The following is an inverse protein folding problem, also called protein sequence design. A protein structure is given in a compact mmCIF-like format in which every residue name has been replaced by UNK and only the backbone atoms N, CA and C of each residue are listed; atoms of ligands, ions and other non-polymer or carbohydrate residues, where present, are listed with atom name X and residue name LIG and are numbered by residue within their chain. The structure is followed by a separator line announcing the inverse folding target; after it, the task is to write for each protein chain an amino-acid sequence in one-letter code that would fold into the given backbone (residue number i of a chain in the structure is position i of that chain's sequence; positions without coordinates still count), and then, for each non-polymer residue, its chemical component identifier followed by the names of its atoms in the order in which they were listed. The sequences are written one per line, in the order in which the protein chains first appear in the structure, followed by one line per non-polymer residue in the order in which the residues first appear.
data_IF_779167328232
#
_entry.id   IF_779167328232
#
_cell.length_a   1.000
_cell.length_b   1.000
_cell.length_c   1.000
_cell.angle_alpha   90.00
_cell.angle_beta   90.00
_cell.angle_gamma   90.00
#
_symmetry.space_group_name_H-M   'P 1'
#
loop_
_entity.id
_entity.type
_entity.pdbx_description
1 polymer ?
#
# COMPACT_ATOMS: atom_id res chain seq x y z
N UNK A 1 -48.62 59.38 -37.95
CA UNK A 1 -47.97 58.01 -38.38
C UNK A 1 -46.61 57.77 -37.59
N UNK A 2 -46.45 56.80 -36.92
CA UNK A 2 -45.89 56.34 -36.04
C UNK A 2 -44.27 56.16 -36.31
N UNK A 3 -43.35 56.34 -35.52
CA UNK A 3 -41.79 56.22 -35.47
C UNK A 3 -41.94 54.70 -34.45
N UNK A 4 -42.02 53.44 -36.07
CA UNK A 4 -41.45 51.96 -35.44
C UNK A 4 -40.14 52.15 -34.67
N UNK A 5 -40.42 51.06 -33.29
CA UNK A 5 -39.27 51.03 -32.25
C UNK A 5 -38.76 49.88 -32.79
N UNK A 6 -37.62 50.25 -32.75
CA UNK A 6 -36.74 48.42 -33.50
C UNK A 6 -36.30 47.64 -31.65
N UNK A 7 -36.82 46.67 -31.21
CA UNK A 7 -36.49 45.91 -30.24
C UNK A 7 -35.38 44.89 -30.41
N UNK A 8 -34.40 45.74 -29.69
CA UNK A 8 -33.45 44.24 -29.62
C UNK A 8 -33.89 43.14 -28.88
N UNK A 9 -34.13 41.64 -29.37
CA UNK A 9 -34.03 40.22 -29.14
C UNK A 9 -32.68 40.04 -28.12
N UNK A 10 -33.18 40.65 -26.78
CA UNK A 10 -31.80 39.99 -26.22
C UNK A 10 -32.03 38.17 -25.76
N UNK A 11 -31.46 37.60 -26.21
CA UNK A 11 -31.55 36.00 -25.86
C UNK A 11 -31.05 35.67 -25.02
N UNK A 12 -31.88 35.34 -24.10
CA UNK A 12 -31.34 35.19 -22.09
C UNK A 12 -30.82 33.66 -22.48
N UNK A 13 -29.47 33.81 -22.51
CA UNK A 13 -28.86 31.68 -22.47
C UNK A 13 -29.06 31.80 -20.67
N UNK A 14 -30.28 31.03 -20.75
CA UNK A 14 -30.36 30.57 -19.24
C UNK A 14 -29.48 29.14 -18.65
N UNK A 15 -27.66 29.58 -18.31
CA UNK A 15 -27.22 28.28 -17.78
C UNK A 15 -27.83 27.97 -16.81
N UNK A 16 -28.38 26.62 -17.19
CA UNK A 16 -28.86 25.76 -16.71
C UNK A 16 -27.87 25.58 -15.62
N UNK A 17 -27.61 25.80 -14.27
CA UNK A 17 -26.64 25.40 -13.19
C UNK A 17 -27.29 23.96 -12.78
N UNK A 18 -27.19 22.82 -13.13
CA UNK A 18 -27.42 21.88 -12.64
C UNK A 18 -26.31 21.59 -11.54
N UNK A 19 -27.71 21.90 -9.83
CA UNK A 19 -26.65 21.52 -8.77
C UNK A 19 -25.73 20.01 -8.94
N UNK A 20 -24.49 19.92 -8.78
CA UNK A 20 -23.33 18.96 -8.79
C UNK A 20 -23.42 18.07 -7.43
N UNK A 21 -24.57 17.86 -7.12
CA UNK A 21 -25.04 17.32 -5.58
C UNK A 21 -25.82 15.78 -6.53
N UNK A 22 -24.92 14.95 -5.74
CA UNK A 22 -24.75 12.92 -5.71
C UNK A 22 -24.56 12.69 -6.99
N UNK A 23 -23.15 12.69 -7.29
CA UNK A 23 -22.97 11.58 -8.13
C UNK A 23 -22.54 10.31 -7.32
N UNK A 24 -23.22 9.47 -7.78
CA UNK A 24 -23.49 8.11 -7.34
C UNK A 24 -22.52 7.30 -8.74
N UNK A 25 -22.22 6.09 -8.19
CA UNK A 25 -21.76 5.36 -9.14
C UNK A 25 -22.82 4.99 -10.16
N UNK A 26 -22.28 4.49 -11.46
CA UNK A 26 -22.66 4.53 -12.42
C UNK A 26 -22.36 3.46 -13.20
N UNK A 27 -23.18 1.92 -14.10
CA UNK A 27 -22.69 0.83 -14.86
C UNK A 27 -22.14 1.75 -16.14
N UNK A 28 -20.79 1.02 -16.18
CA UNK A 28 -19.52 1.33 -17.44
C UNK A 28 -18.38 2.78 -16.53
N UNK A 29 -18.68 2.67 -15.22
CA UNK A 29 -17.54 3.76 -14.52
C UNK A 29 -16.78 2.44 -14.57
N UNK A 30 -15.29 3.33 -14.48
CA UNK A 30 -13.96 2.54 -14.31
C UNK A 30 -13.95 2.54 -13.02
N UNK A 31 -13.09 1.72 -12.36
CA UNK A 31 -12.67 1.10 -11.23
C UNK A 31 -11.12 1.49 -11.10
N UNK A 32 -10.26 2.74 -10.78
CA UNK A 32 -9.15 1.98 -10.03
C UNK A 32 -8.63 1.03 -8.98
N UNK A 33 -7.09 0.36 -9.56
CA UNK A 33 -7.21 -0.42 -8.47
C UNK A 33 -6.77 0.08 -7.09
N UNK A 34 -6.81 -0.67 -5.95
CA UNK A 34 -7.12 0.01 -4.38
C UNK A 34 -6.87 -1.34 -3.55
N UNK A 35 -6.05 -1.10 -2.46
CA UNK A 35 -6.13 -2.42 -1.42
C UNK A 35 -5.96 -2.00 0.01
N UNK A 36 -7.33 -2.97 0.25
CA UNK A 36 -8.28 -2.79 1.58
C UNK A 36 -7.58 -3.84 2.48
N UNK A 37 -7.12 -4.00 3.85
CA UNK A 37 -7.47 -4.87 4.92
C UNK A 37 -9.11 -5.11 5.15
N UNK A 38 -9.18 -6.74 4.46
CA UNK A 38 -10.77 -7.13 5.16
C UNK A 38 -10.37 -7.12 7.30
N UNK A 39 -12.16 -7.29 7.74
CA UNK A 39 -11.98 -7.19 8.90
C UNK A 39 -10.96 -8.32 9.69
N UNK A 40 -10.70 -9.07 9.23
CA UNK A 40 -9.27 -10.39 10.09
C UNK A 40 -8.11 -10.02 9.92
N UNK A 41 -7.96 -9.05 8.90
CA UNK A 41 -6.21 -8.33 8.63
C UNK A 41 -5.42 -9.15 7.05
N UNK A 42 -6.86 -9.94 6.77
CA UNK A 42 -6.50 -10.34 4.95
C UNK A 42 -6.26 -9.44 4.34
N UNK A 43 -5.05 -8.71 3.59
CA UNK A 43 -4.77 -7.62 2.60
C UNK A 43 -5.37 -8.38 1.03
N UNK A 44 -6.24 -7.44 0.52
CA UNK A 44 -6.78 -7.36 -0.71
C UNK A 44 -6.68 -6.22 -1.48
N UNK A 45 -5.85 -7.08 -2.64
CA UNK A 45 -5.59 -5.95 -3.93
C UNK A 45 -6.70 -6.60 -5.00
N UNK A 46 -7.34 -5.34 -5.41
CA UNK A 46 -7.99 -5.45 -6.96
C UNK A 46 -7.74 -6.19 -7.36
N UNK A 47 -6.66 -5.98 -8.57
CA UNK A 47 -5.44 -5.98 -9.64
C UNK A 47 -5.10 -7.85 -9.52
N UNK A 48 -5.17 -8.67 -8.09
CA UNK A 48 -5.23 -9.56 -7.75
C UNK A 48 -5.79 -11.07 -8.47
N UNK A 49 -7.07 -9.91 -8.49
CA UNK A 49 -8.02 -10.68 -9.28
C UNK A 49 -8.49 -10.47 -10.53
N UNK A 50 -7.91 -10.28 -11.33
CA UNK A 50 -7.72 -10.39 -12.38
C UNK A 50 -8.58 -11.29 -13.77
N UNK A 51 -8.13 -12.77 -12.92
CA UNK A 51 -8.64 -13.79 -13.79
C UNK A 51 -9.71 -14.46 -13.37
N UNK A 52 -10.53 -13.72 -12.32
CA UNK A 52 -12.00 -13.74 -12.36
C UNK A 52 -12.63 -13.28 -13.02
N UNK A 53 -13.94 -14.22 -13.45
CA UNK A 53 -15.36 -13.41 -14.38
C UNK A 53 -15.80 -11.96 -13.66
N UNK A 54 -15.96 -12.37 -12.30
CA UNK A 54 -16.83 -10.67 -11.87
C UNK A 54 -16.09 -11.45 -10.21
N UNK A 55 -16.04 -9.48 -9.68
CA UNK A 55 -15.99 -9.56 -8.28
C UNK A 55 -17.27 -8.88 -7.55
N UNK A 56 -17.96 -8.95 -6.75
CA UNK A 56 -19.32 -8.75 -6.24
C UNK A 56 -19.06 -8.26 -5.16
N UNK A 57 -19.74 -7.24 -4.80
CA UNK A 57 -19.51 -6.43 -3.56
C UNK A 57 -20.93 -5.60 -3.07
N UNK A 58 -21.00 -5.96 -1.97
CA UNK A 58 -21.67 -6.10 -1.21
C UNK A 58 -21.45 -4.60 -0.07
N UNK A 59 -21.93 -3.05 -0.32
CA UNK A 59 -21.63 -2.08 0.76
C UNK A 59 -21.86 -2.08 1.41
N UNK A 60 -21.55 -2.53 2.95
CA UNK A 60 -21.70 -2.98 4.59
C UNK A 60 -21.48 -1.69 4.85
N UNK A 61 -22.15 -1.71 6.62
CA UNK A 61 -22.18 -0.88 7.44
C UNK A 61 -23.60 -1.19 8.76
N UNK A 62 -22.50 -1.15 9.71
CA UNK A 62 -22.93 -1.76 11.43
C UNK A 62 -24.11 -1.55 11.42
N UNK A 63 -25.43 -2.32 11.94
CA UNK A 63 -26.44 -1.31 12.55
C UNK A 63 -27.49 -1.27 11.72
N UNK A 64 -27.30 -1.41 10.31
CA UNK A 64 -28.07 -1.73 9.08
C UNK A 64 -28.85 -2.58 8.96
N UNK A 65 -30.55 -2.86 9.31
CA UNK A 65 -31.21 -3.49 8.94
C UNK A 65 -31.11 -4.27 7.98
N UNK A 66 -30.78 -3.80 6.89
CA UNK A 66 -31.15 -3.93 5.16
C UNK A 66 -29.90 -4.79 4.99
N UNK A 67 -28.53 -4.45 5.37
CA UNK A 67 -27.29 -4.99 5.37
C UNK A 67 -27.30 -6.39 5.97
N UNK A 68 -28.16 -6.49 7.26
CA UNK A 68 -28.49 -7.92 7.87
C UNK A 68 -29.12 -8.79 7.36
N UNK A 69 -30.31 -8.36 6.35
CA UNK A 69 -31.13 -8.90 5.99
C UNK A 69 -31.04 -9.24 4.40
N UNK A 70 -29.93 -8.52 3.93
CA UNK A 70 -28.76 -9.08 2.34
C UNK A 70 -27.83 -10.06 2.93
N UNK A 71 -27.21 -9.88 4.20
CA UNK A 71 -25.58 -10.76 4.01
C UNK A 71 -26.11 -11.80 3.91
N UNK A 72 -26.71 -12.52 4.57
CA UNK A 72 -27.52 -13.78 4.38
C UNK A 72 -27.67 -14.46 2.80
N UNK A 73 -28.59 -13.88 2.26
CA UNK A 73 -28.89 -14.29 0.46
C UNK A 73 -27.69 -14.11 -0.40
N UNK A 74 -26.89 -12.63 0.52
CA UNK A 74 -25.41 -12.83 -0.30
C UNK A 74 -24.28 -13.43 -0.05
N UNK A 75 -24.36 -14.59 0.82
CA UNK A 75 -23.43 -15.55 1.50
C UNK A 75 -24.44 -17.06 0.39
N UNK A 76 -25.68 -16.79 0.18
CA UNK A 76 -26.00 -17.85 -0.48
C UNK A 76 -25.88 -18.07 -2.13
N UNK A 77 -25.63 -16.66 -2.07
CA UNK A 77 -25.01 -16.37 -3.36
C UNK A 77 -23.91 -16.55 -3.85
N UNK A 78 -23.20 -16.76 -3.02
CA UNK A 78 -21.59 -16.70 -2.87
C UNK A 78 -21.02 -18.44 -2.97
N UNK A 79 -22.26 -19.41 -2.46
CA UNK A 79 -21.89 -20.45 -1.91
C UNK A 79 -22.46 -21.33 -3.47
N UNK A 80 -23.19 -20.54 -4.37
CA UNK A 80 -23.55 -20.96 -5.55
C UNK A 80 -22.35 -21.01 -6.16
N UNK A 81 -21.77 -19.59 -6.49
CA UNK A 81 -20.75 -19.10 -7.44
C UNK A 81 -19.13 -19.55 -7.13
N UNK A 82 -19.22 -20.55 -5.71
CA UNK A 82 -17.88 -20.71 -5.09
C UNK A 82 -17.13 -21.31 -6.65
N UNK A 83 -17.40 -22.47 -7.14
CA UNK A 83 -16.41 -22.55 -8.27
C UNK A 83 -16.46 -21.99 -9.56
N UNK A 84 -17.00 -20.60 -9.66
CA UNK A 84 -17.59 -20.03 -10.60
C UNK A 84 -16.39 -19.04 -11.43
N UNK A 85 -15.16 -19.25 -10.86
CA UNK A 85 -14.97 -17.67 -11.02
C UNK A 85 -14.57 -16.54 -10.84
N UNK A 86 -15.62 -15.99 -9.35
CA UNK A 86 -16.30 -15.42 -9.45
C UNK A 86 -15.94 -14.98 -7.86
N UNK A 87 -16.05 -13.75 -7.38
CA UNK A 87 -15.46 -13.63 -5.48
C UNK A 87 -16.51 -13.06 -5.12
N UNK A 88 -16.96 -12.49 -4.02
CA UNK A 88 -17.40 -11.96 -3.27
C UNK A 88 -17.02 -11.57 -2.08
N UNK A 89 -17.20 -9.85 -1.76
CA UNK A 89 -16.80 -9.20 -1.10
C UNK A 89 -17.66 -8.54 -0.39
N UNK A 90 -17.90 -7.89 0.86
CA UNK A 90 -18.30 -6.98 1.14
C UNK A 90 -17.41 -5.82 1.42
N UNK A 91 -17.71 -4.83 1.68
CA UNK A 91 -16.76 -3.39 1.61
C UNK A 91 -17.89 -2.37 2.76
N UNK A 92 -16.77 -1.69 3.34
CA UNK A 92 -17.39 -0.59 4.64
C UNK A 92 -16.68 0.60 4.54
N UNK A 93 -17.26 2.00 4.61
CA UNK A 93 -16.83 3.08 4.25
C UNK A 93 -17.16 3.92 5.37
N UNK A 94 -17.85 3.06 6.48
CA UNK A 94 -18.53 3.56 7.32
C UNK A 94 -17.44 4.66 8.48
N UNK A 95 -17.34 5.41 8.53
CA UNK A 95 -16.41 6.24 10.03
C UNK A 95 -16.38 6.04 11.15
N UNK A 96 -17.69 5.65 11.80
CA UNK A 96 -18.25 4.59 13.14
C UNK A 96 -17.74 3.34 13.02
N UNK A 97 -17.63 2.64 12.01
CA UNK A 97 -17.60 1.16 12.07
C UNK A 97 -15.97 1.18 11.97
N UNK A 98 -15.57 0.22 12.88
CA UNK A 98 -13.97 -0.68 12.73
C UNK A 98 -13.96 -2.11 12.73
N UNK A 99 -12.75 -2.24 12.60
CA UNK A 99 -12.53 -3.76 12.10
C UNK A 99 -12.96 -4.65 13.14
N UNK A 100 -12.82 -4.10 14.64
CA UNK A 100 -13.21 -5.01 15.92
C UNK A 100 -14.90 -5.42 15.56
N UNK A 101 -15.72 -4.26 15.74
CA UNK A 101 -17.23 -4.02 15.75
C UNK A 101 -17.61 -4.13 14.79
N UNK A 102 -16.84 -4.62 13.32
CA UNK A 102 -17.63 -5.00 11.98
C UNK A 102 -17.19 -7.03 12.72
N UNK A 103 -15.93 -7.37 13.00
CA UNK A 103 -15.95 -8.74 13.22
C UNK A 103 -17.03 -9.22 14.34
N UNK A 104 -17.68 -8.75 15.48
CA UNK A 104 -18.70 -8.55 16.44
C UNK A 104 -19.64 -8.63 15.78
N UNK A 105 -20.70 -7.46 14.94
CA UNK A 105 -21.35 -7.75 13.95
C UNK A 105 -21.37 -9.17 13.04
N UNK A 106 -20.50 -9.40 12.72
CA UNK A 106 -20.44 -10.84 11.55
C UNK A 106 -20.56 -11.95 12.38
N UNK A 107 -20.06 -11.80 13.38
CA UNK A 107 -20.24 -13.28 14.05
C UNK A 107 -21.78 -13.10 14.65
N UNK A 108 -22.22 -11.48 15.45
CA UNK A 108 -23.79 -11.77 16.08
C UNK A 108 -24.49 -12.02 14.66
N UNK A 109 -24.59 -11.90 13.65
CA UNK A 109 -25.55 -11.97 12.61
C UNK A 109 -25.24 -13.28 11.72
N UNK A 110 -24.14 -14.05 12.39
CA UNK A 110 -23.82 -15.16 11.72
C UNK A 110 -23.30 -15.65 10.07
N UNK A 111 -22.76 -14.05 9.67
CA UNK A 111 -21.89 -14.17 8.13
C UNK A 111 -21.05 -14.47 8.45
N UNK A 112 -20.01 -15.17 6.93
CA UNK A 112 -18.66 -15.50 7.52
C UNK A 112 -18.33 -14.96 5.98
N UNK A 113 -18.00 -13.55 5.71
CA UNK A 113 -18.08 -12.47 4.07
C UNK A 113 -17.07 -12.04 4.56
N UNK A 114 -15.53 -11.66 3.02
CA UNK A 114 -14.86 -10.62 3.88
C UNK A 114 -15.02 -9.77 3.79
N UNK A 115 -15.07 -8.77 4.59
CA UNK A 115 -15.40 -7.60 4.53
C UNK A 115 -14.36 -6.62 4.43
N UNK A 116 -14.01 -5.73 3.76
CA UNK A 116 -12.93 -4.74 3.30
C UNK A 116 -13.40 -3.37 4.44
N UNK A 117 -12.36 -3.47 4.36
CA UNK A 117 -12.30 -2.00 5.40
C UNK A 117 -11.79 -0.30 4.92
N UNK A 118 -12.52 0.51 4.47
CA UNK A 118 -11.88 1.69 3.89
C UNK A 118 -12.13 2.32 5.02
N UNK A 119 -10.85 2.59 6.44
CA UNK A 119 -10.89 3.88 7.64
C UNK A 119 -10.75 5.22 6.81
N UNK A 120 -9.96 5.49 5.66
CA UNK A 120 -9.97 6.68 5.00
C UNK A 120 -11.03 7.16 4.26
N UNK A 121 -11.66 6.20 4.08
CA UNK A 121 -13.44 6.18 3.03
C UNK A 121 -12.53 7.12 1.31
N UNK A 122 -11.40 6.86 0.85
CA UNK A 122 -10.92 7.16 0.00
C UNK A 122 -11.13 6.25 -1.30
N UNK A 123 -11.43 5.15 -0.52
CA UNK A 123 -11.96 4.09 -1.63
C UNK A 123 -13.94 3.98 -1.90
N UNK A 124 -14.07 4.18 -0.72
CA UNK A 124 -15.91 4.51 -0.96
C UNK A 124 -16.13 5.54 -1.79
N UNK A 125 -15.04 6.83 -1.61
CA UNK A 125 -15.37 7.81 -2.30
C UNK A 125 -14.89 7.95 -3.68
N UNK A 126 -14.23 7.11 -3.85
CA UNK A 126 -13.20 6.61 -5.52
C UNK A 126 -14.81 5.92 -6.17
N UNK A 127 -14.92 4.93 -5.99
CA UNK A 127 -16.26 4.20 -6.10
C UNK A 127 -17.63 4.96 -5.73
N UNK A 128 -17.66 6.01 -5.79
CA UNK A 128 -18.65 6.71 -5.64
C UNK A 128 -19.88 5.87 -4.83
N UNK A 129 -19.72 5.22 -3.73
CA UNK A 129 -20.46 4.76 -2.97
C UNK A 129 -21.44 5.85 -2.50
N UNK A 130 -22.83 5.04 -2.35
CA UNK A 130 -23.70 5.84 -1.72
C UNK A 130 -24.82 5.66 -0.66
N UNK A 131 -24.86 4.18 -0.66
CA UNK A 131 -25.37 3.26 0.38
C UNK A 131 -25.14 2.45 1.05
N UNK A 132 -25.53 1.71 2.06
CA UNK A 132 -25.31 0.83 2.30
C UNK A 132 -26.39 -0.45 1.91
N UNK A 133 -26.32 -1.20 1.89
CA UNK A 133 -27.05 -2.48 1.54
C UNK A 133 -27.19 -2.64 -0.28
N UNK A 134 -26.85 -1.96 -0.85
CA UNK A 134 -26.50 -1.78 -2.29
C UNK A 134 -25.20 -2.84 -2.81
N UNK A 135 -25.21 -3.66 -3.76
CA UNK A 135 -24.38 -4.53 -4.44
C UNK A 135 -24.21 -3.50 -5.65
N UNK A 136 -22.83 -4.37 -6.35
CA UNK A 136 -22.08 -3.87 -7.18
C UNK A 136 -21.20 -5.10 -8.09
N UNK A 137 -21.62 -4.66 -9.36
CA UNK A 137 -20.43 -5.58 -9.73
C UNK A 137 -19.37 -4.75 -10.70
N UNK A 138 -18.12 -5.12 -10.43
CA UNK A 138 -17.01 -4.89 -10.77
C UNK A 138 -16.15 -6.19 -12.25
N UNK A 139 -16.05 -5.58 -13.39
CA UNK A 139 -15.97 -6.92 -14.60
C UNK A 139 -14.30 -6.95 -14.20
N UNK A 140 -13.42 -7.80 -13.86
CA UNK A 140 -11.98 -7.42 -14.07
C UNK A 140 -11.49 -7.22 -15.41
N UNK A 141 -11.88 -7.85 -16.55
CA UNK A 141 -11.84 -7.68 -18.09
C UNK A 141 -11.59 -6.39 -18.06
N UNK A 142 -12.19 -5.43 -17.61
CA UNK A 142 -12.09 -3.86 -18.47
C UNK A 142 -11.96 -2.90 -17.31
N UNK A 143 -12.07 -3.62 -15.88
CA UNK A 143 -12.15 -2.59 -14.41
C UNK A 143 -13.47 -1.58 -14.73
N UNK A 144 -14.75 -2.38 -15.35
CA UNK A 144 -15.53 -1.63 -15.13
C UNK A 144 -16.87 -1.62 -14.25
N UNK A 145 -17.98 -1.11 -13.53
CA UNK A 145 -19.04 -1.19 -13.28
C UNK A 145 -20.24 -1.85 -14.32
N UNK A 146 -20.40 -2.97 -13.88
CA UNK A 146 -20.80 -4.13 -14.71
C UNK A 146 -22.62 -4.06 -14.05
N UNK A 147 -23.08 -3.44 -13.11
CA UNK A 147 -24.08 -3.75 -12.53
C UNK A 147 -24.01 -2.90 -10.97
N UNK A 148 -24.84 -2.19 -10.55
CA UNK A 148 -25.23 -1.45 -9.45
C UNK A 148 -26.82 -1.46 -9.28
N UNK A 149 -27.13 -2.16 -7.59
CA UNK A 149 -28.47 -2.02 -7.27
C UNK A 149 -29.01 -2.87 -6.36
N UNK A 150 -30.08 -3.47 -6.46
CA UNK A 150 -30.08 -4.46 -5.13
C UNK A 150 -29.91 -6.05 -5.82
N UNK A 151 -30.24 -6.77 -4.63
CA UNK A 151 -29.78 -8.27 -4.94
C UNK A 151 -31.38 -9.02 -5.83
N UNK A 152 -32.61 -8.37 -5.21
CA UNK A 152 -33.51 -8.96 -5.52
C UNK A 152 -34.50 -8.20 -5.32
N UNK A 153 -35.91 -8.91 -5.57
CA UNK A 153 -36.97 -7.86 -5.17
C UNK A 153 -37.77 -8.29 -4.12
N UNK A 154 -37.36 -8.80 -3.14
CA UNK A 154 -37.72 -9.16 -1.64
C UNK A 154 -37.86 -7.99 -0.69
N UNK A 155 -36.96 -7.26 -1.07
CA UNK A 155 -36.95 -6.37 0.27
C UNK A 155 -37.74 -4.88 -0.21
N UNK A 156 -38.32 -4.24 0.48
CA UNK A 156 -39.20 -2.46 0.69
C UNK A 156 -38.82 -2.29 2.32
N UNK A 157 -39.17 -1.06 2.15
CA UNK A 157 -38.86 -0.44 3.40
C UNK A 157 -40.18 -0.64 4.09
N UNK A 158 -40.71 -0.85 4.17
CA UNK A 158 -41.87 -1.30 4.36
C UNK A 158 -42.19 -2.83 4.78
N UNK A 159 -41.97 -3.75 3.87
CA UNK A 159 -42.30 -5.29 3.89
C UNK A 159 -41.00 -6.13 3.29
N UNK A 160 -41.07 -7.43 3.60
CA UNK A 160 -40.21 -8.71 3.22
C UNK A 160 -40.97 -9.29 2.70
N UNK A 161 -40.85 -9.81 1.39
CA UNK A 161 -41.74 -11.06 0.46
C UNK A 161 -40.97 -12.49 1.40
N UNK A 162 -41.98 -13.48 1.42
CA UNK A 162 -41.13 -14.95 1.63
C UNK A 162 -40.06 -15.27 0.08
N UNK A 163 -40.60 -14.95 -0.69
CA UNK A 163 -39.79 -15.52 -1.58
C UNK A 163 -39.24 -14.38 -2.62
N UNK A 164 -38.11 -14.06 -3.65
CA UNK A 164 -37.84 -13.23 -4.63
C UNK A 164 -39.36 -13.80 -5.72
N UNK A 165 -39.32 -12.79 -6.50
CA UNK A 165 -39.98 -13.34 -8.05
C UNK A 165 -38.86 -12.70 -9.09
N UNK A 166 -37.97 -11.91 -8.80
CA UNK A 166 -36.76 -11.14 -9.52
C UNK A 166 -35.32 -11.44 -9.18
N UNK A 167 -34.46 -11.94 -9.80
CA UNK A 167 -33.12 -12.24 -9.45
C UNK A 167 -32.33 -11.49 -9.55
N UNK A 168 -32.07 -9.73 -9.65
CA UNK A 168 -31.67 -8.88 -10.30
C UNK A 168 -29.30 -9.10 -10.66
N UNK A 169 -29.17 -9.44 -9.00
CA UNK A 169 -28.04 -10.05 -8.97
C UNK A 169 -27.38 -11.05 -9.41
N UNK A 170 -28.29 -12.37 -9.61
CA UNK A 170 -27.89 -13.03 -9.95
C UNK A 170 -28.14 -13.46 -11.68
N UNK A 171 -29.03 -12.46 -11.79
CA UNK A 171 -29.56 -12.71 -13.27
C UNK A 171 -27.79 -11.73 -14.22
N UNK A 172 -27.57 -10.81 -13.30
CA UNK A 172 -26.39 -10.27 -14.15
C UNK A 172 -24.89 -10.97 -14.09
N UNK A 173 -25.10 -11.58 -12.39
CA UNK A 173 -23.81 -12.64 -12.58
C UNK A 173 -23.98 -13.96 -13.68
N UNK A 174 -25.16 -14.56 -14.17
CA UNK A 174 -24.96 -14.71 -14.99
C UNK A 174 -24.62 -14.59 -16.68
N UNK A 175 -25.22 -13.33 -16.81
CA UNK A 175 -25.42 -12.59 -17.88
C UNK A 175 -23.59 -12.55 -18.15
N UNK A 176 -22.81 -12.60 -16.80
CA UNK A 176 -21.00 -12.04 -17.28
C UNK A 176 -20.06 -13.57 -17.47
N UNK A 177 -21.28 -14.64 -16.72
CA UNK A 177 -20.43 -15.68 -17.20
C UNK A 177 -20.65 -16.30 -18.33
N UNK A 178 -21.72 -16.13 -18.91
CA UNK A 178 -22.05 -16.22 -20.54
C UNK A 178 -21.14 -15.31 -21.52
N UNK A 179 -20.58 -14.37 -21.12
CA UNK A 179 -19.63 -13.53 -21.87
C UNK A 179 -20.54 -12.54 -22.66
N UNK A 180 -21.99 -12.18 -22.25
CA UNK A 180 -23.17 -11.43 -21.79
C UNK A 180 -22.81 -10.09 -21.29
N UNK A 181 -23.64 -9.18 -21.73
CA UNK A 181 -23.58 -7.63 -21.57
C UNK A 181 -25.19 -7.51 -20.43
N UNK A 182 -24.53 -7.38 -19.46
CA UNK A 182 -25.48 -7.18 -18.41
C UNK A 182 -27.08 -6.35 -18.78
N UNK A 183 -28.20 -7.70 -18.53
CA UNK A 183 -29.45 -7.34 -19.46
C UNK A 183 -30.11 -5.89 -18.36
N UNK A 184 -29.87 -6.00 -16.99
CA UNK A 184 -30.36 -5.03 -16.06
C UNK A 184 -29.53 -4.62 -15.53
N UNK A 185 -28.88 -3.70 -16.04
CA UNK A 185 -27.12 -3.11 -15.04
C UNK A 185 -27.78 -2.22 -14.13
N UNK A 186 -29.11 -1.49 -13.90
CA UNK A 186 -29.34 -0.84 -13.07
C UNK A 186 -30.98 -1.13 -12.47
N UNK A 187 -30.51 -1.12 -10.92
CA UNK A 187 -31.99 -1.34 -10.02
C UNK A 187 -31.70 -0.57 -8.97
N UNK A 188 -32.90 -0.08 -8.24
CA UNK A 188 -33.02 0.68 -6.64
C UNK A 188 -32.78 -0.45 -5.82
N UNK A 189 -32.06 0.30 -5.32
CA UNK A 189 -31.51 -0.32 -3.94
C UNK A 189 -32.16 0.53 -2.60
N UNK A 190 -32.09 -0.06 -1.60
CA UNK A 190 -32.18 0.46 -0.14
C UNK A 190 -30.86 0.69 0.45
N UNK A 191 -30.93 1.63 1.47
CA UNK A 191 -30.07 1.49 2.53
C UNK A 191 -30.03 2.86 3.34
N UNK A 192 -29.25 2.82 3.91
CA UNK A 192 -28.65 3.78 4.73
C UNK A 192 -27.60 4.67 4.08
N UNK A 193 -27.88 6.29 4.13
CA UNK A 193 -26.41 7.14 3.20
C UNK A 193 -25.36 7.09 3.89
N UNK A 194 -24.49 7.04 2.88
CA UNK A 194 -23.40 6.90 3.72
C UNK A 194 -22.81 8.30 3.41
N UNK A 195 -21.88 8.51 4.96
CA UNK A 195 -21.51 9.99 4.76
C UNK A 195 -19.90 10.60 4.40
N UNK A 196 -20.00 11.16 3.60
CA UNK A 196 -18.45 11.62 3.86
C UNK A 196 -17.89 13.00 3.59
N UNK A 197 -17.41 13.30 5.22
CA UNK A 197 -17.85 14.48 5.19
C UNK A 197 -16.84 15.18 4.78
N UNK A 198 -15.81 14.63 4.60
CA UNK A 198 -14.37 15.64 3.97
C UNK A 198 -14.15 15.77 2.33
N UNK A 199 -15.15 15.31 1.71
CA UNK A 199 -15.08 15.30 0.26
C UNK A 199 -15.72 16.58 -0.07
N UNK A 200 -16.53 17.70 0.59
CA UNK A 200 -16.30 18.92 0.28
C UNK A 200 -15.63 19.90 0.89
N UNK A 201 -14.24 19.80 1.67
CA UNK A 201 -13.54 20.60 2.37
C UNK A 201 -12.19 20.30 1.04
N UNK A 202 -12.13 19.45 0.59
CA UNK A 202 -10.70 18.68 -0.53
C UNK A 202 -9.94 20.56 -0.93
N UNK A 203 -10.68 21.29 -1.28
CA UNK A 203 -10.54 22.56 -1.91
C UNK A 203 -9.98 23.53 -0.59
N UNK A 204 -9.65 23.17 0.49
CA UNK A 204 -9.18 23.99 1.58
C UNK A 204 -7.76 23.69 1.92
N UNK A 205 -7.66 22.29 1.34
CA UNK A 205 -6.09 21.63 1.93
C UNK A 205 -5.27 22.31 1.65
N UNK A 206 -4.53 23.12 2.36
CA UNK A 206 -3.25 24.00 2.35
C UNK A 206 -1.88 22.61 1.91
N UNK A 207 -0.84 23.17 0.68
CA UNK A 207 0.21 22.25 0.29
C UNK A 207 1.11 22.55 1.58
N UNK A 208 1.16 23.72 1.95
CA UNK A 208 2.28 24.22 3.04
C UNK A 208 2.08 23.53 4.43
N UNK A 209 0.93 24.11 4.92
CA UNK A 209 0.46 23.41 6.23
C UNK A 209 0.12 22.19 6.59
N UNK A 210 -0.60 21.58 5.48
CA UNK A 210 -1.07 20.31 5.67
C UNK A 210 -0.48 18.60 5.05
N UNK A 211 -0.33 19.43 3.63
CA UNK A 211 0.22 18.04 2.96
C UNK A 211 2.44 18.07 2.78
N UNK A 212 2.71 19.25 3.22
CA UNK A 212 4.47 19.36 3.22
C UNK A 212 4.57 18.59 4.47
N UNK A 213 4.26 18.69 5.70
CA UNK A 213 4.75 18.54 6.98
C UNK A 213 4.67 16.36 6.75
N UNK A 214 3.55 16.12 6.17
CA UNK A 214 3.16 14.60 5.80
C UNK A 214 4.45 14.39 4.96
N UNK A 215 4.40 14.96 3.92
CA UNK A 215 5.44 14.20 2.98
C UNK A 215 7.31 14.74 3.41
N UNK A 216 7.22 15.32 4.36
CA UNK A 216 9.05 15.36 4.74
C UNK A 216 8.78 14.63 5.68
N UNK A 217 7.87 13.75 6.72
CA UNK A 217 7.88 13.29 8.03
C UNK A 217 8.00 11.69 6.88
N UNK A 218 7.11 11.30 6.32
CA UNK A 218 6.86 10.25 5.93
C UNK A 218 7.76 9.21 4.39
N UNK A 219 7.92 10.39 3.16
CA UNK A 219 8.03 10.37 1.85
C UNK A 219 9.86 11.20 1.81
N UNK A 220 10.26 12.02 2.39
CA UNK A 220 11.17 12.58 2.30
C UNK A 220 12.57 11.88 2.26
N UNK A 221 12.60 10.99 3.94
CA UNK A 221 13.66 9.98 4.05
C UNK A 221 14.16 8.97 3.06
N UNK A 222 13.35 9.02 2.40
CA UNK A 222 13.64 7.84 1.40
C UNK A 222 13.86 8.58 -0.24
N UNK A 223 13.25 9.33 -0.34
CA UNK A 223 12.98 10.57 -1.24
C UNK A 223 13.51 11.84 -1.48
N UNK A 224 15.00 11.73 -1.52
CA UNK A 224 16.23 12.67 -1.25
C UNK A 224 17.15 12.73 -2.29
N UNK A 225 18.03 13.33 -2.45
CA UNK A 225 19.20 13.18 -3.23
C UNK A 225 20.39 12.38 -2.41
N UNK A 226 20.38 11.69 -3.01
CA UNK A 226 21.25 9.85 -2.62
C UNK A 226 20.48 9.26 -1.60
N UNK A 227 19.39 9.72 -1.41
CA UNK A 227 18.51 8.41 -1.11
C UNK A 227 17.99 7.14 -1.95
N UNK A 228 17.27 6.06 -1.50
CA UNK A 228 16.86 4.95 -2.27
C UNK A 228 15.31 5.33 -3.14
N UNK A 229 14.58 6.19 -3.09
CA UNK A 229 13.48 7.01 -3.91
C UNK A 229 13.81 6.81 -5.04
N UNK A 230 13.04 6.73 -6.06
CA UNK A 230 13.83 6.44 -7.44
C UNK A 230 13.77 8.03 -8.30
N UNK A 231 12.87 9.31 -7.51
CA UNK A 231 13.60 10.49 -7.98
C UNK A 231 13.04 11.28 -6.37
N UNK A 232 14.09 12.57 -6.58
CA UNK A 232 13.87 13.66 -5.60
C UNK A 232 12.35 14.13 -5.44
N UNK A 233 12.24 14.46 -4.22
CA UNK A 233 10.92 15.11 -3.27
C UNK A 233 11.47 16.43 -3.15
N UNK A 234 12.10 17.35 -3.93
CA UNK A 234 12.88 18.82 -3.74
C UNK A 234 11.95 19.89 -3.64
N UNK A 235 10.56 19.96 -4.70
CA UNK A 235 9.51 21.27 -4.39
C UNK A 235 8.81 20.48 -4.60
N UNK A 236 7.82 21.57 -4.87
CA UNK A 236 6.42 21.17 -5.21
C UNK A 236 6.50 21.23 -6.51
N UNK A 237 6.73 21.61 -7.64
CA UNK A 237 6.65 21.26 -9.09
C UNK A 237 6.79 19.67 -9.31
N UNK A 238 7.84 19.18 -8.44
CA UNK A 238 8.65 17.57 -9.05
C UNK A 238 7.56 17.22 -7.98
N UNK A 239 6.66 17.27 -6.95
CA UNK A 239 5.71 16.48 -6.07
C UNK A 239 4.16 16.35 -6.84
N UNK A 240 4.08 17.29 -7.57
CA UNK A 240 2.78 17.78 -8.71
C UNK A 240 2.81 16.85 -9.76
N UNK A 241 4.31 16.98 -10.40
CA UNK A 241 4.52 15.86 -11.60
C UNK A 241 4.66 14.66 -11.01
N UNK A 242 4.60 14.04 -9.67
CA UNK A 242 4.64 12.43 -9.51
C UNK A 242 2.79 12.09 -8.78
N UNK A 243 2.26 12.75 -8.28
CA UNK A 243 1.23 13.26 -7.29
C UNK A 243 -0.18 12.57 -7.85
N UNK A 244 -0.27 12.20 -9.01
CA UNK A 244 -1.06 10.67 -9.47
C UNK A 244 -0.38 9.56 -8.88
N UNK A 245 0.74 9.38 -9.82
CA UNK A 245 1.36 8.04 -9.18
C UNK A 245 1.44 8.28 -7.35
N UNK A 246 1.82 8.77 -7.03
CA UNK A 246 1.32 8.98 -5.44
C UNK A 246 0.13 8.79 -5.30
N UNK A 247 -0.90 8.90 -5.51
CA UNK A 247 -2.24 8.91 -5.06
C UNK A 247 -2.81 6.75 -5.60
N UNK A 248 -2.14 6.75 -6.69
CA UNK A 248 -1.72 5.46 -6.71
C UNK A 248 -1.52 4.47 -5.71
N UNK A 249 -0.22 4.78 -5.38
CA UNK A 249 0.93 3.77 -4.38
C UNK A 249 0.18 4.28 -3.25
N UNK A 250 -0.32 4.94 -2.77
CA UNK A 250 -0.97 5.29 -1.83
C UNK A 250 -2.00 4.22 -1.50
N UNK A 251 -3.18 4.42 -2.70
CA UNK A 251 -4.44 3.64 -2.60
C UNK A 251 -4.19 2.24 -2.71
N UNK A 252 -3.52 2.18 -3.56
CA UNK A 252 -2.96 0.50 -3.07
C UNK A 252 -1.52 -0.35 -2.02
N UNK A 253 -1.24 0.95 -0.93
CA UNK A 253 -0.24 0.96 0.05
C UNK A 253 0.81 -0.11 0.01
N UNK A 254 1.26 0.47 -1.30
CA UNK A 254 2.47 -0.02 -1.88
C UNK A 254 3.58 0.82 -1.64
N UNK A 255 3.22 2.01 -0.99
CA UNK A 255 3.93 3.52 -0.15
C UNK A 255 2.69 4.37 1.14
N UNK A 256 3.47 4.64 2.14
CA UNK A 256 5.26 4.13 2.34
C UNK A 256 5.29 2.57 2.56
N UNK A 257 6.34 1.66 2.55
CA UNK A 257 6.75 0.52 2.44
C UNK A 257 6.55 -0.06 3.92
N UNK A 258 5.15 -0.19 4.02
CA UNK A 258 5.26 -0.62 5.79
C UNK A 258 3.75 -1.35 5.50
N UNK A 259 3.67 -2.70 5.87
CA UNK A 259 2.82 -3.95 5.49
C UNK A 259 2.92 -4.60 6.94
N UNK A 260 3.07 -3.83 8.23
CA UNK A 260 2.72 -4.20 9.22
C UNK A 260 1.29 -3.41 9.80
N UNK A 261 0.16 -4.58 9.85
CA UNK A 261 -1.14 -4.42 10.63
C UNK A 261 -0.89 -3.89 12.16
N UNK A 262 -1.85 -2.34 11.31
CA UNK A 262 -2.07 -1.73 12.51
C UNK A 262 -2.93 -2.03 13.83
N UNK A 263 -3.39 -2.69 13.93
CA UNK A 263 -3.98 -3.44 14.45
C UNK A 263 -3.48 -4.41 15.77
N UNK A 264 -2.27 -5.45 14.96
CA UNK A 264 -1.39 -5.94 15.67
C UNK A 264 -0.03 -5.01 16.06
N UNK A 265 0.15 -5.06 17.07
CA UNK A 265 1.16 -3.90 18.28
C UNK A 265 1.26 -2.91 17.76
N UNK A 266 2.88 -2.21 18.50
CA UNK A 266 2.85 -0.99 18.42
C UNK A 266 4.52 -1.41 17.81
N UNK A 267 4.47 -0.05 16.63
CA UNK A 267 5.95 -0.65 16.22
C UNK A 267 6.79 0.86 16.52
N UNK A 268 8.14 1.11 17.09
CA UNK A 268 8.70 2.09 17.23
C UNK A 268 9.26 2.64 15.85
N UNK A 269 9.18 1.90 14.72
CA UNK A 269 9.52 2.28 13.45
C UNK A 269 8.63 2.34 12.51
N UNK A 270 7.07 2.51 13.02
CA UNK A 270 6.39 2.91 12.16
C UNK A 270 6.25 4.01 11.39
N UNK A 271 6.00 3.60 9.92
CA UNK A 271 5.91 4.42 8.52
C UNK A 271 4.71 4.65 7.89
N UNK A 272 3.83 3.74 8.13
CA UNK A 272 2.82 4.26 8.08
C UNK A 272 1.70 5.68 7.50
N UNK A 273 0.92 5.25 6.71
CA UNK A 273 0.12 6.80 6.49
C UNK A 273 -1.12 6.14 7.57
N UNK A 274 -1.71 7.25 8.82
CA UNK A 274 -2.70 6.95 9.05
C UNK A 274 -3.74 7.73 8.17
N UNK A 275 -4.98 7.20 8.30
CA UNK A 275 -6.37 7.55 8.01
C UNK A 275 -6.80 8.68 7.53
N UNK A 276 -6.48 9.82 8.20
CA UNK A 276 -6.35 11.19 7.75
C UNK A 276 -5.56 11.97 7.40
N UNK A 277 -4.26 11.35 6.85
CA UNK A 277 -2.48 11.54 6.34
C UNK A 277 -3.04 11.07 4.73
N UNK A 278 -3.64 9.64 4.54
CA UNK A 278 -4.07 9.51 3.64
C UNK A 278 -4.83 10.13 2.67
N UNK A 279 -6.22 10.15 4.07
CA UNK A 279 -6.81 11.46 2.83
C UNK A 279 -6.94 12.72 2.23
N UNK A 280 -5.81 13.27 3.55
CA UNK A 280 -5.35 14.86 3.40
C UNK A 280 -4.55 14.93 1.70
N UNK A 281 -3.29 13.23 1.90
CA UNK A 281 -2.70 13.48 0.31
C UNK A 281 -3.69 13.19 -0.57
N UNK A 282 -4.77 11.73 -0.74
CA UNK A 282 -5.11 11.98 -1.63
C UNK A 282 -6.21 13.36 -2.41
N UNK A 283 -7.04 13.52 -1.07
CA UNK A 283 -8.03 14.67 -1.90
C UNK A 283 -7.22 16.00 -2.19
N UNK A 284 -6.01 16.07 -1.62
CA UNK A 284 -5.26 17.43 -2.40
C UNK A 284 -5.06 17.10 -3.87
N UNK A 285 -4.47 15.65 -4.21
CA UNK A 285 -4.20 15.30 -5.39
C UNK A 285 -5.27 15.42 -6.28
N UNK A 286 -6.50 15.38 -6.25
CA UNK A 286 -7.58 14.88 -6.34
C UNK A 286 -7.55 16.26 -6.99
N UNK A 287 -7.72 17.59 -5.95
CA UNK A 287 -7.96 18.63 -6.08
C UNK A 287 -6.94 19.50 -6.82
N UNK A 288 -6.58 18.74 -8.22
CA UNK A 288 -5.42 18.91 -8.69
C UNK A 288 -3.73 19.22 -8.32
N UNK A 289 -3.53 18.89 -6.87
CA UNK A 289 -2.08 19.41 -6.51
C UNK A 289 -1.72 20.44 -5.93
N UNK A 290 -2.60 21.81 -5.57
CA UNK A 290 -2.56 22.64 -5.64
C UNK A 290 -1.08 23.48 -4.75
N UNK A 291 -0.08 24.32 -5.86
CA UNK A 291 0.75 25.15 -4.64
C UNK A 291 0.41 25.41 -3.35
N UNK A 292 -0.39 26.36 -3.37
CA UNK A 292 -1.05 27.94 -2.64
C UNK A 292 0.10 28.84 -2.95
N UNK A 293 0.50 29.66 -2.05
CA UNK A 293 1.11 30.96 -2.00
C UNK A 293 2.41 30.22 -0.90
N UNK A 294 3.10 31.76 -1.17
CA UNK A 294 4.32 31.12 0.07
C UNK A 294 5.49 30.44 -0.48
N UNK A 295 6.74 30.13 0.44
CA UNK A 295 8.01 29.87 0.06
C UNK A 295 7.63 28.10 0.43
N UNK A 296 8.30 27.61 -1.17
CA UNK A 296 8.04 25.68 -0.85
C UNK A 296 8.64 25.40 0.86
N UNK A 297 7.91 24.86 1.66
CA UNK A 297 8.68 23.90 2.62
C UNK A 297 9.57 22.93 2.11
N UNK A 298 9.09 22.23 1.20
CA UNK A 298 10.27 21.14 0.32
C UNK A 298 11.55 21.82 0.45
N UNK A 299 11.61 22.89 -0.44
CA UNK A 299 13.01 23.41 -0.50
C UNK A 299 13.46 24.13 0.66
N UNK A 300 12.95 24.15 1.73
CA UNK A 300 13.48 24.44 2.95
C UNK A 300 14.22 23.08 4.05
N UNK A 301 13.88 21.89 3.23
CA UNK A 301 13.59 20.79 4.33
C UNK A 301 15.65 20.67 3.96
N UNK A 302 16.26 20.68 5.11
CA UNK A 302 17.85 20.67 5.06
C UNK A 302 17.72 18.77 5.29
N UNK A 303 18.03 18.16 4.34
CA UNK A 303 18.36 16.76 4.56
C UNK A 303 19.80 16.61 4.53
N UNK A 304 20.45 15.79 4.98
CA UNK A 304 21.97 15.20 5.17
C UNK A 304 21.99 14.78 3.59
N UNK A 305 23.11 15.44 2.72
CA UNK A 305 23.52 14.93 1.46
C UNK A 305 24.51 13.31 1.54
N UNK A 306 24.42 13.14 2.64
CA UNK A 306 25.88 12.31 2.74
C UNK A 306 25.30 10.43 2.24
N UNK A 307 25.90 9.71 2.01
CA UNK A 307 25.45 8.65 1.61
C UNK A 307 24.96 7.73 2.61
N UNK A 308 25.73 8.08 3.82
CA UNK A 308 25.65 7.47 4.76
C UNK A 308 24.31 8.11 5.68
N UNK A 309 23.37 7.42 5.93
CA UNK A 309 21.91 7.87 6.62
C UNK A 309 22.36 7.83 7.73
N UNK A 310 23.33 7.36 8.91
CA UNK A 310 23.45 7.62 10.11
C UNK A 310 24.90 8.56 10.11
N UNK A 311 25.59 9.27 9.19
CA UNK A 311 26.25 10.41 9.19
C UNK A 311 25.96 11.54 10.21
N UNK A 312 24.91 11.80 10.18
CA UNK A 312 24.48 13.03 10.73
C UNK A 312 24.37 13.18 12.51
N UNK A 313 23.56 11.82 12.33
CA UNK A 313 23.49 11.23 13.72
C UNK A 313 24.64 10.92 14.90
N UNK A 314 25.49 9.60 14.29
CA UNK A 314 27.05 9.25 14.96
C UNK A 314 28.10 9.84 14.35
N UNK A 315 28.22 10.48 13.37
CA UNK A 315 29.46 11.03 12.71
C UNK A 315 29.50 10.19 11.70
N UNK A 316 30.52 10.02 10.63
CA UNK A 316 31.34 9.02 9.77
C UNK A 316 31.09 7.64 10.06
N UNK A 317 31.46 6.56 9.64
CA UNK A 317 31.14 5.15 9.80
C UNK A 317 32.92 4.72 10.59
N UNK A 318 33.10 4.11 11.78
CA UNK A 318 34.87 4.09 11.96
C UNK A 318 35.34 2.98 10.91
N UNK A 319 34.53 1.91 10.50
CA UNK A 319 35.21 0.94 9.25
C UNK A 319 34.40 1.30 8.26
N UNK A 320 34.74 1.23 6.96
CA UNK A 320 34.03 0.73 5.73
C UNK A 320 34.86 -0.47 5.16
N UNK A 321 34.26 -1.75 4.96
CA UNK A 321 34.07 -2.37 4.25
C UNK A 321 33.86 -2.42 2.98
N UNK A 322 34.62 -2.41 2.11
CA UNK A 322 34.22 -2.36 0.46
C UNK A 322 33.91 -3.86 0.16
N UNK A 323 32.67 -4.29 -0.77
CA UNK A 323 32.80 -5.51 -0.94
C UNK A 323 32.89 -5.85 -2.50
N UNK A 324 33.50 -7.01 -3.26
CA UNK A 324 33.93 -6.89 -4.65
C UNK A 324 32.65 -6.42 -5.58
N UNK A 325 33.43 -6.00 -6.47
CA UNK A 325 32.57 -5.40 -7.17
C UNK A 325 31.93 -6.33 -7.83
N UNK A 326 30.33 -6.20 -8.47
CA UNK A 326 29.67 -7.26 -9.77
C UNK A 326 28.93 -6.46 -10.49
N UNK A 327 29.79 -7.06 -11.69
CA UNK A 327 29.09 -6.80 -13.25
C UNK A 327 27.42 -7.15 -13.70
N UNK A 328 26.82 -6.51 -14.00
CA UNK A 328 25.16 -6.28 -13.57
C UNK A 328 24.68 -6.03 -15.37
N UNK A 329 24.17 -7.32 -15.83
CA UNK A 329 23.87 -7.09 -17.26
C UNK A 329 22.64 -5.84 -17.52
N UNK A 330 22.54 -5.29 -18.81
CA UNK A 330 21.61 -4.50 -19.10
C UNK A 330 19.93 -5.16 -18.74
N UNK A 331 20.12 -6.65 -19.37
CA UNK A 331 18.46 -7.83 -18.82
C UNK A 331 19.08 -9.01 -18.38
N UNK A 332 17.58 -9.48 -18.49
CA UNK A 332 18.52 -11.18 -17.81
C UNK A 332 17.78 -11.53 -16.18
N UNK A 333 18.23 -12.60 -15.95
CA UNK A 333 18.55 -13.01 -14.72
C UNK A 333 19.84 -12.98 -13.94
N UNK A 334 20.05 -12.43 -12.79
CA UNK A 334 21.61 -12.71 -12.17
C UNK A 334 21.18 -13.56 -11.05
N UNK A 335 22.04 -14.70 -11.01
CA UNK A 335 22.38 -15.36 -10.09
C UNK A 335 22.72 -14.89 -8.72
N UNK A 336 22.08 -15.32 -7.50
CA UNK A 336 22.48 -14.80 -6.43
C UNK A 336 24.46 -14.85 -6.17
N UNK A 337 24.70 -13.27 -5.88
CA UNK A 337 26.54 -13.89 -5.69
C UNK A 337 26.58 -13.84 -4.14
N UNK A 338 27.36 -14.67 -3.89
CA UNK A 338 28.23 -14.60 -2.49
C UNK A 338 29.53 -13.72 -2.46
N UNK A 339 29.42 -12.88 -2.00
CA UNK A 339 30.78 -12.70 -1.28
C UNK A 339 31.53 -13.29 -0.46
N UNK A 340 32.55 -13.01 -0.23
CA UNK A 340 33.38 -13.59 1.11
C UNK A 340 34.71 -12.50 1.51
N UNK A 341 34.24 -11.39 2.56
CA UNK A 341 35.21 -10.47 2.99
C UNK A 341 35.61 -11.04 4.18
N UNK A 342 37.23 -10.92 4.52
CA UNK A 342 37.52 -10.68 5.68
C UNK A 342 37.29 -9.52 6.44
N UNK A 343 37.26 -9.91 7.60
CA UNK A 343 37.11 -8.70 8.61
C UNK A 343 38.41 -7.95 8.67
N UNK A 344 38.54 -6.73 8.17
CA UNK A 344 39.37 -5.78 7.65
C UNK A 344 39.42 -4.58 9.25
N UNK A 345 38.82 -4.68 9.87
CA UNK A 345 38.83 -3.84 11.43
C UNK A 345 39.82 -4.18 12.56
N UNK A 346 40.41 -5.69 12.32
CA UNK A 346 41.70 -6.09 12.79
C UNK A 346 41.58 -6.60 14.57
N UNK A 347 40.48 -6.17 15.16
CA UNK A 347 40.07 -5.99 16.49
C UNK A 347 38.70 -6.36 16.67
N UNK A 348 39.08 -7.13 18.01
CA UNK A 348 37.01 -7.61 18.49
C UNK A 348 36.38 -5.58 18.81
N UNK A 349 34.92 -5.65 18.24
CA UNK A 349 34.43 -4.27 18.87
C UNK A 349 33.05 -4.87 18.86
N UNK A 350 32.59 -4.14 19.31
CA UNK A 350 31.01 -4.02 19.49
C UNK A 350 30.42 -3.37 18.54
N UNK A 351 29.64 -3.83 17.70
CA UNK A 351 28.92 -2.81 16.56
C UNK A 351 27.68 -2.03 17.03
N UNK A 352 27.08 -0.67 17.13
CA UNK A 352 26.16 -0.40 17.49
C UNK A 352 25.54 0.49 16.25
N UNK A 353 26.06 0.51 15.11
CA UNK A 353 25.57 0.33 13.89
C UNK A 353 26.17 -0.22 12.49
N UNK A 354 25.24 -0.45 11.56
CA UNK A 354 25.93 -1.02 10.38
C UNK A 354 24.89 -0.17 9.28
N UNK A 355 25.52 -0.09 7.94
CA UNK A 355 24.81 0.45 7.06
C UNK A 355 25.25 -0.28 5.90
N UNK A 356 24.70 -0.55 4.85
CA UNK A 356 25.24 -0.51 3.06
C UNK A 356 24.72 0.19 2.21
N UNK A 357 25.61 0.30 1.38
CA UNK A 357 25.34 1.83 0.91
C UNK A 357 25.63 1.11 -0.62
N UNK A 358 24.93 0.79 -1.50
CA UNK A 358 24.98 0.07 -2.90
C UNK A 358 25.64 1.27 -3.58
N UNK A 359 26.41 0.42 -4.47
CA UNK A 359 26.96 0.96 -5.52
C UNK A 359 26.71 1.66 -6.63
N UNK A 360 25.60 0.96 -7.45
CA UNK A 360 23.95 1.81 -8.10
C UNK A 360 23.20 0.96 -7.70
N UNK A 361 22.31 2.00 -6.52
CA UNK A 361 20.72 1.59 -6.01
C UNK A 361 19.76 1.25 -6.67
N UNK A 362 19.98 1.45 -8.16
CA UNK A 362 19.02 1.02 -9.19
C UNK A 362 19.13 -0.68 -9.72
N UNK A 363 19.81 -1.24 -9.43
CA UNK A 363 20.03 -2.67 -9.41
C UNK A 363 20.03 -3.43 -8.59
N UNK A 364 20.52 -2.79 -7.40
CA UNK A 364 20.70 -3.86 -6.28
C UNK A 364 19.38 -4.37 -5.60
N UNK A 365 18.73 -5.38 -5.35
CA UNK A 365 17.68 -5.52 -4.79
C UNK A 365 17.49 -5.99 -3.72
N UNK A 366 18.37 -6.74 -3.09
CA UNK A 366 19.12 -6.79 -1.73
C UNK A 366 20.30 -7.24 -1.39
N UNK A 367 20.70 -6.92 0.34
CA UNK A 367 22.13 -7.42 0.59
C UNK A 367 21.72 -8.34 1.86
N UNK A 368 22.11 -9.75 2.19
CA UNK A 368 22.23 -10.29 3.41
C UNK A 368 23.18 -10.17 3.81
N UNK A 369 23.68 -9.90 5.33
CA UNK A 369 24.79 -9.78 5.96
C UNK A 369 25.07 -11.00 6.77
N UNK A 370 25.78 -12.08 6.62
CA UNK A 370 26.17 -12.90 7.49
C UNK A 370 27.82 -12.36 7.88
N UNK A 371 28.00 -13.22 9.59
CA UNK A 371 29.71 -13.32 9.36
C UNK A 371 29.74 -14.31 10.66
N UNK A 372 31.03 -15.21 10.22
CA UNK A 372 31.49 -15.63 11.58
C UNK A 372 33.06 -16.79 10.70
N UNK A 373 33.54 -17.09 11.37
CA UNK A 373 34.80 -18.48 11.09
C UNK A 373 34.01 -18.87 9.87
N UNK A 374 35.22 -19.18 9.15
CA UNK A 374 34.86 -20.34 8.14
C UNK A 374 35.23 -21.63 8.47
N UNK A 375 35.13 -22.52 7.68
CA UNK A 375 35.26 -24.43 7.68
C UNK A 375 36.26 -23.88 6.71
N UNK A 376 37.65 -24.92 7.61
CA UNK A 376 39.04 -24.66 7.14
C UNK A 376 39.08 -25.81 6.39
N UNK A 377 38.26 -27.05 6.09
CA UNK A 377 37.91 -28.38 5.68
C UNK A 377 36.75 -29.11 5.37
N UNK A 378 36.87 -30.09 4.48
CA UNK A 378 35.71 -30.77 3.86
C UNK A 378 34.95 -30.00 2.72
N UNK A 379 33.68 -30.18 2.17
CA UNK A 379 33.18 -29.93 1.05
C UNK A 379 32.55 -28.43 1.29
N UNK A 380 32.67 -27.93 2.76
CA UNK A 380 32.13 -26.14 2.59
C UNK A 380 33.06 -25.63 2.77
N UNK A 381 34.63 -26.27 2.79
CA UNK A 381 35.92 -25.32 3.17
C UNK A 381 35.58 -23.66 1.95
N UNK A 382 35.53 -22.81 2.98
CA UNK A 382 36.17 -21.03 2.84
C UNK A 382 34.09 -20.83 2.95
N UNK A 383 33.32 -21.28 3.24
CA UNK A 383 31.89 -20.92 3.76
C UNK A 383 31.80 -20.68 5.16
N UNK A 384 30.96 -20.28 5.57
CA UNK A 384 30.62 -19.75 6.98
C UNK A 384 30.18 -20.71 7.54
N UNK A 385 30.55 -21.27 8.63
CA UNK A 385 30.30 -22.68 9.58
C UNK A 385 28.78 -22.18 10.35
N UNK A 386 27.62 -22.96 9.46
CA UNK A 386 26.51 -22.99 9.57
C UNK A 386 26.28 -22.38 11.55
N UNK A 387 26.23 -23.17 12.36
CA UNK A 387 26.24 -23.02 13.62
C UNK A 387 26.92 -21.72 14.07
N UNK A 388 28.00 -20.97 13.70
CA UNK A 388 28.66 -19.84 14.16
C UNK A 388 28.16 -19.05 13.61
N UNK A 389 27.34 -18.74 12.64
CA UNK A 389 27.06 -17.88 11.86
C UNK A 389 26.09 -16.83 12.45
N UNK A 390 26.66 -15.43 12.82
CA UNK A 390 25.61 -14.79 13.29
C UNK A 390 25.10 -13.94 11.91
N UNK A 391 23.81 -13.21 11.53
CA UNK A 391 23.89 -12.37 10.62
C UNK A 391 24.16 -10.70 11.49
N UNK A 392 24.22 -9.80 10.29
CA UNK A 392 24.58 -8.49 10.64
C UNK A 392 23.53 -7.67 9.81
N UNK A 393 23.47 -6.24 9.80
CA UNK A 393 22.58 -5.77 8.83
C UNK A 393 22.40 -5.99 7.87
N UNK A 394 21.38 -6.18 6.95
CA UNK A 394 21.34 -6.15 5.09
C UNK A 394 20.85 -5.20 4.58
N UNK A 395 20.50 -4.84 3.57
CA UNK A 395 19.87 -3.84 2.75
C UNK A 395 18.39 -4.56 1.93
N UNK A 396 17.59 -4.28 1.62
CA UNK A 396 16.68 -3.83 0.41
C UNK A 396 15.81 -2.53 0.83
N UNK A 397 15.83 -1.99 -0.39
CA UNK A 397 14.73 -0.82 -0.87
C UNK A 397 13.87 -0.40 0.32
N UNK A 398 13.43 0.63 0.79
CA UNK A 398 12.76 0.75 1.75
C UNK A 398 12.97 0.31 3.52
N UNK A 399 14.18 -0.34 3.40
CA UNK A 399 14.58 -0.66 5.14
C UNK A 399 15.09 0.72 5.28
N UNK A 400 15.02 0.49 7.11
CA UNK A 400 15.40 2.08 7.30
C UNK A 400 17.73 1.48 7.87
N UNK A 401 18.55 2.02 8.02
CA UNK A 401 19.29 2.15 8.40
C UNK A 401 19.94 2.58 9.72
N UNK A 402 18.65 2.43 10.51
CA UNK A 402 18.33 3.04 11.67
C UNK A 402 20.25 2.59 12.64
N UNK A 403 20.38 3.28 13.71
CA UNK A 403 21.26 2.96 14.58
C UNK A 403 20.36 1.90 15.70
N UNK A 404 21.46 0.34 16.27
CA UNK A 404 20.83 -0.29 17.20
C UNK A 404 20.57 0.42 18.52
N UNK A 405 19.21 -0.24 19.25
CA UNK A 405 18.49 0.06 20.28
C UNK A 405 19.92 0.67 21.05
N UNK A 406 19.72 1.86 22.44
CA UNK A 406 20.80 2.45 22.84
C UNK A 406 20.94 0.90 24.21
N UNK A 407 22.22 0.81 24.63
CA UNK A 407 23.04 0.27 25.23
C UNK A 407 22.71 -1.71 24.86
N UNK A 408 22.98 -1.76 23.41
CA UNK A 408 22.65 -2.75 22.83
C UNK A 408 23.92 -2.71 21.22
N UNK A 409 24.20 -3.90 21.34
CA UNK A 409 24.94 -4.05 20.01
C UNK A 409 25.66 -5.50 19.83
N UNK A 410 26.36 -5.68 18.11
CA UNK A 410 26.48 -7.05 18.05
C UNK A 410 27.80 -7.52 17.92
N UNK A 411 28.65 -8.18 18.78
CA UNK A 411 29.58 -8.88 18.84
C UNK A 411 30.25 -9.13 17.69
N UNK A 412 31.52 -8.58 17.17
CA UNK A 412 32.17 -8.69 16.05
C UNK A 412 33.49 -9.03 15.90
N UNK A 413 34.01 -10.22 16.07
CA UNK A 413 35.69 -11.10 16.34
C UNK A 413 36.19 -10.07 15.16
N UNK A 414 37.34 -10.30 16.04
CA UNK A 414 38.75 -9.37 14.71
C UNK A 414 38.90 -10.90 13.67
N UNK A 415 38.92 -12.21 14.20
CA UNK A 415 39.30 -12.97 12.89
C UNK A 415 38.16 -13.43 12.02
N UNK A 416 36.86 -12.51 11.96
CA UNK A 416 35.11 -13.25 11.30
C UNK A 416 35.60 -12.93 10.20
N UNK A 417 34.78 -13.58 8.88
CA UNK A 417 34.67 -13.43 8.04
C UNK A 417 33.24 -13.35 7.20
N UNK A 418 33.25 -11.89 6.92
CA UNK A 418 31.87 -11.45 5.84
C UNK A 418 31.35 -12.17 4.82
N UNK A 419 30.38 -12.71 4.97
CA UNK A 419 29.66 -13.15 3.88
C UNK A 419 28.35 -12.34 3.39
N UNK A 420 28.37 -11.75 2.30
CA UNK A 420 27.16 -10.97 1.67
C UNK A 420 26.51 -11.65 0.47
N UNK A 421 25.58 -12.14 0.44
CA UNK A 421 24.71 -12.69 0.02
C UNK A 421 23.87 -11.32 -1.17
N UNK A 422 24.61 -11.33 -2.04
CA UNK A 422 23.85 -10.09 -3.18
C UNK A 422 22.67 -10.82 -3.98
N UNK A 423 21.72 -9.83 -4.03
CA UNK A 423 20.57 -9.88 -5.55
C UNK A 423 20.81 -8.97 -6.24
N UNK A 424 20.85 -8.65 -7.40
CA UNK A 424 19.94 -7.78 -8.40
C UNK A 424 19.26 -8.20 -9.12
N UNK A 425 18.81 -6.71 -9.94
CA UNK A 425 17.75 -6.28 -10.85
C UNK A 425 17.97 -5.94 -11.90
N UNK A 426 18.19 -6.52 -13.25
CA UNK A 426 18.74 -5.52 -14.46
C UNK A 426 17.38 -4.92 -14.92
N UNK A 427 17.96 -3.31 -15.22
CA UNK A 427 17.17 -1.90 -15.64
C UNK A 427 17.19 -1.57 -16.34
N UNK A 428 17.65 -2.29 -17.59
CA UNK A 428 18.03 -1.78 -19.01
C UNK A 428 19.33 -1.20 -19.69
N UNK A 429 20.10 -1.26 -18.71
CA UNK A 429 20.94 -1.03 -18.68
C UNK A 429 22.13 -1.55 -17.73
N UNK A 430 23.75 -1.91 -18.72
CA UNK A 430 24.66 -2.65 -17.89
C UNK A 430 25.12 -1.76 -16.91
N UNK A 431 25.94 -1.84 -16.07
CA UNK A 431 26.50 -1.49 -14.75
C UNK A 431 27.23 -1.99 -14.02
N UNK A 432 28.56 -1.84 -13.13
CA UNK A 432 28.99 -2.04 -11.96
C UNK A 432 28.70 -1.30 -10.66
N UNK A 433 27.97 -2.84 -9.47
CA UNK A 433 27.75 -2.15 -8.65
C UNK A 433 28.80 -2.47 -7.68
N UNK A 434 29.31 -1.49 -6.77
CA UNK A 434 30.77 -1.41 -5.90
C UNK A 434 30.15 -0.97 -4.68
N UNK A 435 29.23 -1.79 -3.98
CA UNK A 435 28.42 -2.12 -2.71
C UNK A 435 29.29 -1.77 -1.54
N UNK A 436 29.07 -0.85 -0.41
CA UNK A 436 30.09 -0.86 0.67
C UNK A 436 28.96 -1.15 1.88
N UNK A 437 30.14 -1.85 2.71
CA UNK A 437 29.02 -1.12 4.51
C UNK A 437 30.16 -0.86 5.45
N UNK A 438 29.22 0.38 5.86
CA UNK A 438 29.55 0.90 7.13
C UNK A 438 29.39 0.68 8.60
N UNK A 439 30.30 0.74 9.63
CA UNK A 439 30.34 0.17 10.71
C UNK A 439 30.68 1.28 11.47
N UNK A 440 29.68 1.34 12.77
CA UNK A 440 29.90 2.31 14.13
C UNK A 440 30.31 1.59 15.12
N UNK A 441 31.32 1.96 16.02
CA UNK A 441 31.38 0.79 17.19
C UNK A 441 30.91 1.16 18.24
N UNK A 442 30.66 0.97 19.34
CA UNK A 442 30.51 1.25 20.47
C UNK A 442 31.60 1.72 22.18
N UNK A 443 31.29 2.96 22.60
CA UNK A 443 32.95 3.23 22.91
C UNK A 443 32.96 2.15 23.91
N UNK A 444 32.03 1.52 24.99
CA UNK A 444 31.90 0.38 25.47
C UNK A 444 31.27 -0.87 25.25
N UNK A 445 31.40 -1.93 26.05
CA UNK A 445 30.77 -3.58 25.81
C UNK A 445 29.53 -2.54 26.29
N UNK A 446 27.99 -3.24 25.24
CA UNK A 446 26.98 -2.44 25.28
C UNK A 446 26.16 -3.84 26.49
N UNK A 447 25.20 -3.80 27.19
CA UNK A 447 24.54 -4.21 28.03
C UNK A 447 23.63 -5.41 27.29
N UNK A 448 23.54 -5.35 26.03
CA UNK A 448 22.59 -6.17 25.46
C UNK A 448 23.06 -6.85 24.28
N UNK A 449 23.03 -7.88 24.25
CA UNK A 449 23.53 -8.53 22.90
C UNK A 449 22.39 -8.40 21.72
N UNK A 450 22.81 -7.96 20.79
CA UNK A 450 21.93 -7.98 19.30
C UNK A 450 22.44 -9.51 18.75
N UNK A 451 21.62 -10.21 18.18
CA UNK A 451 21.67 -11.47 17.50
C UNK A 451 20.55 -11.82 16.67
N UNK A 452 20.88 -12.21 15.48
CA UNK A 452 19.93 -12.87 14.53
C UNK A 452 19.37 -14.38 14.61
N UNK A 453 18.60 -14.78 14.47
CA UNK A 453 17.91 -16.15 14.90
C UNK A 453 17.09 -16.19 13.67
N UNK A 454 17.25 -17.22 12.80
CA UNK A 454 16.88 -18.08 11.38
C UNK A 454 15.54 -18.61 11.88
N UNK A 455 14.37 -18.55 12.28
CA UNK A 455 13.11 -18.84 12.42
C UNK A 455 12.93 -19.76 11.04
N UNK A 456 12.95 -21.10 11.24
CA UNK A 456 12.65 -21.67 9.99
C UNK A 456 11.50 -22.61 10.04
N UNK A 457 9.91 -22.92 9.28
CA UNK A 457 9.22 -24.02 9.06
C UNK A 457 9.69 -24.62 8.15
N UNK A 458 10.10 -25.83 7.67
CA UNK A 458 10.38 -26.38 6.72
C UNK A 458 9.31 -27.53 6.63
N UNK A 459 8.49 -27.65 7.21
CA UNK A 459 7.31 -28.10 7.02
C UNK A 459 5.60 -27.09 6.67
N UNK A 460 6.30 -26.18 6.10
CA UNK A 460 4.78 -25.10 5.85
C UNK A 460 5.05 -25.86 4.18
N UNK A 461 3.40 -25.80 4.33
CA UNK A 461 2.26 -26.40 3.06
C UNK A 461 2.03 -24.87 2.64
N UNK A 462 2.18 -24.78 1.72
CA UNK A 462 1.49 -23.59 0.78
C UNK A 462 0.48 -24.43 -0.27
N UNK A 463 -0.95 -24.07 0.57
CA UNK A 463 -1.40 -24.93 -0.64
C UNK A 463 -1.15 -24.13 -2.27
N UNK A 464 -1.50 -24.87 -3.11
CA UNK A 464 -1.44 -23.74 -4.56
C UNK A 464 -2.86 -22.81 -4.22
N UNK A 465 -2.99 -21.67 -4.70
CA UNK A 465 -3.41 -20.74 -4.91
C UNK A 465 -4.06 -20.70 -5.98
#
# INVERSE_FOLDING_TARGET
VQPKNMIRKVTLFLLLIIPSWLVSMEPGDKVENFRLLDQKGGSHELFYYDDQKALIFLVQGNGCPIVRHAAARFQELKDIYEDQEVEFFMINSNLQDDRITIREEAKEYNYDLRILVDDSQIIGESLKLSRTGEVFIINPKNWSVAYIGAIDDRLTYENQKEKASKHFLKDAIDDLLEDKSVSVPRTESLGCLINFPNKADRQLISYADDVAPILVENCTVCHREGGVGPWVMSDHKMVKGFSLMMREVIRTKRMPPWHADPLIGEYSNDRSLNAEEVKTLVHWIEAGAKRGDGPDPLEQVKLSTSVWTNEEKLGPPDFVIDIPSTDVPATGVVDYKYQYVKNSVGEDIWVKASEIVPGDRQVLHHVITSFGPTETRGPRKGKLKFKERKGLRGYAPGINSNPFPDNSGTFLPADATFEFQMHYTPVGRATVDSTKMGIWVADEKPEHEIFSMIMLNPRIRIPAG
#
